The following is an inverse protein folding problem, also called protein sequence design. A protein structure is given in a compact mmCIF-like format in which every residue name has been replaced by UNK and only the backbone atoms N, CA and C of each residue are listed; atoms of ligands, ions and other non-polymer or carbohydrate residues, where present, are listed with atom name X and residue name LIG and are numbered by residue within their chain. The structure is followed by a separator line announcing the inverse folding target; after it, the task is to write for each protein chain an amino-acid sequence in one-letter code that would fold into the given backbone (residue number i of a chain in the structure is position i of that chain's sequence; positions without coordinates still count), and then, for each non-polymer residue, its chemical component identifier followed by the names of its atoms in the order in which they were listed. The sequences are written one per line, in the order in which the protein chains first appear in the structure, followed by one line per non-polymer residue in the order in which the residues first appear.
data_IF_362246534959
#
_entry.id   IF_362246534959
#
_cell.length_a   1.000
_cell.length_b   1.000
_cell.length_c   1.000
_cell.angle_alpha   90.00
_cell.angle_beta   90.00
_cell.angle_gamma   90.00
#
_symmetry.space_group_name_H-M   'P 1'
#
loop_
_entity.id
_entity.type
_entity.pdbx_description
1 polymer ?
#
# COMPACT_ATOMS: atom_id res chain seq x y z
N UNK A 1 12.83 -19.32 -32.39
CA UNK A 1 12.52 -17.97 -32.08
C UNK A 1 12.39 -19.25 -30.28
N UNK A 2 13.53 -18.31 -29.74
CA UNK A 2 13.73 -18.89 -28.06
C UNK A 2 12.48 -19.14 -27.73
N UNK A 3 11.74 -19.29 -26.58
CA UNK A 3 10.29 -19.32 -25.84
C UNK A 3 10.52 -18.31 -24.79
N UNK A 4 10.33 -17.00 -24.99
CA UNK A 4 10.15 -16.35 -24.32
C UNK A 4 10.38 -16.48 -22.45
N UNK A 5 11.34 -16.79 -22.07
CA UNK A 5 10.83 -16.96 -20.13
C UNK A 5 10.26 -16.02 -19.76
N UNK A 6 9.52 -15.74 -19.12
CA UNK A 6 8.48 -14.79 -18.09
C UNK A 6 9.88 -13.95 -17.35
N UNK A 7 9.55 -13.06 -17.06
CA UNK A 7 10.34 -12.37 -15.89
C UNK A 7 9.73 -12.20 -14.81
N UNK A 8 10.66 -13.19 -13.68
CA UNK A 8 10.41 -12.98 -12.38
C UNK A 8 10.50 -12.12 -11.17
N UNK A 9 9.59 -11.71 -10.84
CA UNK A 9 9.65 -10.10 -10.03
C UNK A 9 9.25 -10.52 -8.74
N UNK A 10 9.76 -10.12 -7.44
CA UNK A 10 9.21 -10.29 -6.45
C UNK A 10 8.93 -9.25 -5.38
N UNK A 11 7.84 -9.59 -5.12
CA UNK A 11 8.07 -8.25 -4.03
C UNK A 11 7.76 -8.38 -2.64
N UNK A 12 8.48 -7.69 -2.01
CA UNK A 12 9.21 -7.85 -0.45
C UNK A 12 7.39 -7.11 0.23
N UNK A 13 6.47 -7.65 1.01
CA UNK A 13 5.69 -6.76 1.79
C UNK A 13 4.43 -6.75 1.51
N UNK A 14 3.22 -6.92 2.21
CA UNK A 14 2.07 -7.77 1.05
C UNK A 14 0.86 -6.30 2.15
N UNK A 15 0.91 -5.57 2.63
CA UNK A 15 -0.04 -4.07 2.63
C UNK A 15 -0.11 -3.57 1.35
N UNK A 16 -0.97 -2.65 1.73
CA UNK A 16 -2.02 -2.00 0.29
C UNK A 16 -1.24 -1.73 -0.91
N UNK A 17 -0.08 -1.50 -0.59
CA UNK A 17 1.06 -0.68 -1.70
C UNK A 17 1.38 -2.71 -2.28
N UNK A 18 1.84 -3.08 -1.65
CA UNK A 18 2.09 -4.29 -2.44
C UNK A 18 1.41 -5.10 -3.25
N UNK A 19 0.31 -5.16 -2.13
CA UNK A 19 -1.09 -6.05 -3.52
C UNK A 19 -1.34 -5.05 -4.27
N UNK A 20 -1.45 -3.75 -4.77
CA UNK A 20 -1.88 -3.16 -5.54
C UNK A 20 -1.00 -2.88 -6.51
N UNK A 21 0.52 -2.86 -6.32
CA UNK A 21 1.46 -3.27 -7.08
C UNK A 21 1.60 -4.65 -7.84
N UNK A 22 1.78 -5.40 -7.11
CA UNK A 22 1.23 -6.84 -7.59
C UNK A 22 -0.07 -6.87 -8.80
N UNK A 23 -1.15 -6.03 -8.45
CA UNK A 23 -2.41 -6.49 -9.55
C UNK A 23 -2.18 -5.24 -10.87
N UNK A 24 -1.46 -4.15 -10.53
CA UNK A 24 -0.81 -3.56 -11.64
C UNK A 24 0.27 -4.46 -12.52
N UNK A 25 1.25 -5.40 -12.10
CA UNK A 25 2.19 -6.32 -12.99
C UNK A 25 1.40 -7.34 -13.50
N UNK A 26 0.18 -8.34 -12.62
CA UNK A 26 -0.18 -9.17 -13.23
C UNK A 26 -1.30 -8.92 -14.40
N UNK A 27 -1.22 -8.00 -14.71
CA UNK A 27 -1.81 -7.70 -16.38
C UNK A 27 -1.08 -7.89 -17.28
N UNK A 28 0.44 -8.33 -17.11
CA UNK A 28 1.33 -8.27 -18.24
C UNK A 28 1.57 -10.10 -18.66
N UNK A 29 1.38 -10.50 -19.51
CA UNK A 29 1.81 -12.30 -19.51
C UNK A 29 2.99 -12.24 -19.66
N UNK A 30 3.81 -11.76 -19.91
CA UNK A 30 5.20 -11.76 -19.58
C UNK A 30 5.83 -11.67 -18.08
N UNK A 31 5.07 -11.31 -17.09
CA UNK A 31 5.72 -11.19 -16.03
C UNK A 31 4.80 -12.22 -15.09
N UNK A 32 6.06 -12.97 -14.16
CA UNK A 32 5.83 -13.91 -13.31
C UNK A 32 5.72 -13.25 -11.80
N UNK A 33 4.41 -12.56 -11.04
CA UNK A 33 4.35 -12.06 -10.03
C UNK A 33 4.53 -12.53 -8.77
N UNK A 34 5.30 -12.66 -7.58
CA UNK A 34 5.32 -13.46 -6.31
C UNK A 34 5.38 -12.20 -5.47
N UNK A 35 4.28 -12.45 -4.61
CA UNK A 35 4.48 -11.36 -3.03
C UNK A 35 4.59 -12.27 -2.31
N UNK A 36 5.50 -11.63 -1.32
CA UNK A 36 6.14 -12.23 0.33
C UNK A 36 6.02 -11.70 1.34
N UNK A 37 5.29 -11.82 2.06
CA UNK A 37 4.56 -11.56 3.69
C UNK A 37 5.64 -12.18 4.61
N UNK A 38 6.17 -11.22 5.71
CA UNK A 38 6.84 -11.51 7.00
C UNK A 38 5.29 -11.91 7.53
N UNK A 39 4.81 -11.40 7.89
CA UNK A 39 3.54 -12.57 9.05
C UNK A 39 3.11 -13.94 8.40
N UNK A 40 2.41 -14.53 9.20
CA UNK A 40 2.16 -16.07 9.19
C UNK A 40 0.86 -15.95 8.23
N UNK A 41 0.44 -14.68 7.99
CA UNK A 41 -0.99 -14.96 6.97
C UNK A 41 -0.78 -13.25 7.06
N UNK A 42 -1.85 -13.04 5.46
CA UNK A 42 -2.13 -12.34 4.82
C UNK A 42 -3.46 -11.32 6.01
N UNK A 43 -2.65 -9.98 6.44
CA UNK A 43 -3.86 -9.42 7.42
C UNK A 43 -3.27 -8.20 7.87
N UNK A 44 -4.04 -7.78 7.86
CA UNK A 44 -3.67 -5.63 8.55
C UNK A 44 -4.84 -5.77 9.84
N UNK A 45 -4.58 -5.33 10.22
CA UNK A 45 -5.28 -4.92 11.91
C UNK A 45 -5.80 -3.69 12.13
N UNK A 46 -7.04 -3.52 12.47
CA UNK A 46 -7.91 -2.71 12.08
C UNK A 46 -7.31 -1.06 12.24
N UNK A 47 -7.43 -0.40 10.62
CA UNK A 47 -7.55 0.90 10.96
C UNK A 47 -8.77 1.41 9.51
N UNK A 48 -9.11 2.26 9.91
CA UNK A 48 -9.76 3.13 7.94
C UNK A 48 -8.71 3.74 7.53
N UNK A 49 -8.81 3.76 6.50
CA UNK A 49 -7.84 4.38 5.10
C UNK A 49 -9.00 5.61 4.76
N UNK A 50 -7.97 6.58 4.52
CA UNK A 50 -8.97 7.43 3.39
C UNK A 50 -8.02 7.48 2.00
N UNK A 51 -8.92 7.09 0.81
CA UNK A 51 -8.71 7.35 -0.05
C UNK A 51 -9.19 8.71 -0.90
N UNK A 52 -8.05 9.69 -0.94
CA UNK A 52 -7.93 11.11 -1.76
C UNK A 52 -8.39 10.69 -3.42
N UNK A 53 -8.96 11.73 -3.90
CA UNK A 53 -9.78 11.47 -5.54
C UNK A 53 -8.53 11.39 -6.42
N UNK A 54 -7.28 11.42 -6.39
CA UNK A 54 -6.03 11.11 -6.94
C UNK A 54 -5.99 9.84 -6.77
N UNK A 55 -5.91 9.09 -5.49
CA UNK A 55 -5.66 8.11 -5.22
C UNK A 55 -6.36 6.96 -6.03
N UNK A 56 -8.17 7.24 -5.68
CA UNK A 56 -9.09 6.59 -6.49
C UNK A 56 -8.84 6.72 -8.45
N UNK A 57 -8.90 7.78 -8.56
CA UNK A 57 -7.82 7.95 -10.24
C UNK A 57 -6.83 6.94 -10.64
N UNK A 58 -5.67 7.09 -9.83
CA UNK A 58 -4.80 5.91 -9.95
C UNK A 58 -5.31 4.54 -9.74
N UNK A 59 -6.10 4.16 -9.13
CA UNK A 59 -6.25 2.71 -8.92
C UNK A 59 -7.26 2.47 -10.11
N UNK A 60 -7.55 3.91 -10.61
CA UNK A 60 -8.82 3.13 -11.81
C UNK A 60 -8.15 2.70 -12.85
N UNK A 61 -6.69 3.20 -13.06
CA UNK A 61 -5.95 3.29 -14.51
C UNK A 61 -5.00 2.44 -14.33
N UNK A 62 -4.75 1.32 -12.97
CA UNK A 62 -4.45 0.57 -13.16
C UNK A 62 -5.45 -0.93 -13.61
N UNK A 63 -7.04 -0.61 -13.98
CA UNK A 63 -8.16 -1.36 -14.34
C UNK A 63 -8.31 -2.57 -14.10
N UNK A 64 -9.15 -3.30 -14.47
CA UNK A 64 -9.24 -4.76 -14.67
C UNK A 64 -9.39 -4.81 -12.98
N UNK A 65 -8.29 -6.28 -12.51
CA UNK A 65 -8.55 -7.17 -11.23
C UNK A 65 -8.71 -5.22 -10.18
N UNK A 66 -8.56 -4.82 -10.36
CA UNK A 66 -8.36 -3.48 -9.34
C UNK A 66 -9.53 -2.46 -9.66
N UNK A 67 -10.46 -2.73 -10.57
CA UNK A 67 -11.94 -2.06 -11.13
C UNK A 67 -12.71 -2.51 -9.89
N UNK A 68 -13.72 -1.38 -9.35
CA UNK A 68 -14.60 -1.41 -8.34
C UNK A 68 -13.80 -2.08 -7.14
N UNK A 69 -12.35 -2.26 -6.87
CA UNK A 69 -12.20 -2.58 -5.45
C UNK A 69 -12.15 -2.18 -4.05
N UNK A 70 -12.21 -0.80 -4.54
CA UNK A 70 -13.00 -0.09 -2.92
C UNK A 70 -14.50 -0.14 -2.68
N UNK A 71 -15.54 -0.17 -3.90
CA UNK A 71 -16.63 -0.93 -3.58
C UNK A 71 -16.86 -1.95 -2.99
N UNK A 72 -15.88 -2.87 -3.64
CA UNK A 72 -16.33 -4.80 -3.00
C UNK A 72 -15.53 -4.52 -1.67
N UNK A 73 -14.67 -3.79 -1.25
CA UNK A 73 -13.83 -3.14 0.41
C UNK A 73 -15.05 -3.05 0.96
N UNK A 74 -16.37 -2.74 0.59
CA UNK A 74 -17.13 -1.89 1.56
C UNK A 74 -17.08 -0.08 1.26
N UNK A 75 -16.19 0.40 0.82
CA UNK A 75 -15.57 1.61 0.74
C UNK A 75 -16.88 3.05 0.87
N UNK A 76 -17.20 3.79 1.73
CA UNK A 76 -17.88 4.46 2.28
C UNK A 76 -17.67 6.36 1.18
N UNK A 77 -18.41 6.74 0.58
CA UNK A 77 -17.83 8.16 0.76
C UNK A 77 -17.78 9.05 1.54
N UNK A 78 -16.97 9.53 1.98
CA UNK A 78 -17.20 10.83 3.09
C UNK A 78 -17.75 11.88 2.44
N UNK A 79 -19.22 12.01 3.24
CA UNK A 79 -20.53 13.02 2.97
C UNK A 79 -20.25 14.29 3.93
N UNK A 80 -19.75 14.16 5.31
CA UNK A 80 -19.60 14.88 5.74
C UNK A 80 -18.70 16.42 6.44
N UNK A 81 -17.08 15.89 5.21
CA UNK A 81 -16.47 16.28 5.22
C UNK A 81 -16.38 17.31 4.16
N UNK A 82 -16.49 18.94 3.96
CA UNK A 82 -16.90 19.54 3.26
C UNK A 82 -15.63 20.34 3.37
N UNK A 83 -14.43 19.65 2.44
CA UNK A 83 -13.18 20.14 1.74
C UNK A 83 -14.07 21.13 0.71
N UNK A 84 -12.95 22.81 0.88
CA UNK A 84 -13.36 22.91 -0.88
C UNK A 84 -12.97 22.62 -1.67
N UNK A 85 -12.94 21.50 -2.12
CA UNK A 85 -12.52 20.25 -3.34
C UNK A 85 -13.70 19.87 -3.78
N UNK A 86 -14.41 20.38 -4.77
CA UNK A 86 -15.74 19.20 -5.29
C UNK A 86 -15.82 17.95 -5.39
N UNK A 87 -14.62 17.58 -4.79
CA UNK A 87 -14.41 15.71 -5.18
C UNK A 87 -14.39 15.12 -3.73
N UNK A 88 -15.20 13.78 -3.57
CA UNK A 88 -15.24 13.04 -1.89
C UNK A 88 -14.12 12.16 -2.16
N UNK A 89 -13.26 12.33 -1.39
CA UNK A 89 -12.72 10.94 -0.23
C UNK A 89 -13.58 9.45 -0.38
N UNK A 90 -13.22 8.53 -0.33
CA UNK A 90 -13.67 7.14 0.09
C UNK A 90 -13.06 7.16 1.39
N UNK A 91 -13.55 6.66 2.26
CA UNK A 91 -13.12 5.52 3.30
C UNK A 91 -13.43 4.34 3.50
N UNK A 92 -12.39 3.59 3.77
CA UNK A 92 -12.47 1.53 3.79
C UNK A 92 -11.95 1.41 4.87
N UNK A 93 -12.43 0.40 5.07
CA UNK A 93 -11.65 -0.66 6.59
C UNK A 93 -10.35 -1.45 5.64
N UNK A 94 -9.32 -1.14 5.99
CA UNK A 94 -8.06 -1.51 5.49
C UNK A 94 -7.80 -3.16 5.14
N UNK A 95 -8.50 -3.52 6.13
CA UNK A 95 -8.48 -5.11 5.95
C UNK A 95 -8.94 -5.62 5.13
N UNK A 96 -10.15 -5.24 5.02
CA UNK A 96 -11.60 -5.33 3.81
C UNK A 96 -10.64 -4.86 2.42
N UNK A 97 -10.33 -3.87 2.14
CA UNK A 97 -9.29 -3.31 0.75
C UNK A 97 -8.17 -4.39 0.48
N UNK A 98 -7.55 -4.90 1.55
CA UNK A 98 -6.11 -5.73 1.45
C UNK A 98 -6.81 -6.95 1.10
N UNK A 99 -7.93 -7.65 1.64
CA UNK A 99 -8.74 -9.12 1.34
C UNK A 99 -9.27 -9.17 -0.29
N UNK A 100 -9.42 -8.12 -0.54
CA UNK A 100 -10.03 -7.55 -2.17
C UNK A 100 -8.80 -7.12 -3.11
N UNK A 101 -7.86 -6.78 -2.96
CA UNK A 101 -6.51 -6.81 -3.96
C UNK A 101 -5.71 -8.16 -3.66
N UNK A 102 -5.94 -8.99 -2.52
CA UNK A 102 -5.47 -10.02 -2.83
C UNK A 102 -5.90 -11.19 -3.49
N UNK A 103 -7.29 -11.23 -3.68
CA UNK A 103 -8.46 -12.47 -4.78
C UNK A 103 -7.70 -12.43 -5.28
N UNK A 104 -7.33 -11.76 -6.49
CA UNK A 104 -6.60 -11.79 -7.99
C UNK A 104 -5.44 -12.79 -7.91
N UNK A 105 -4.91 -12.59 -6.77
CA UNK A 105 -3.41 -13.41 -6.76
C UNK A 105 -3.63 -14.65 -6.30
N UNK A 106 -2.77 -15.86 -7.31
CA UNK A 106 -2.96 -16.98 -6.46
C UNK A 106 -2.36 -17.82 -6.06
N UNK A 107 -2.24 -18.68 -5.09
CA UNK A 107 -1.80 -19.38 -3.98
C UNK A 107 -0.57 -19.66 -3.59
N UNK A 108 -0.23 -19.90 -4.91
CA UNK A 108 1.41 -20.14 -5.62
C UNK A 108 2.46 -18.92 -5.57
N UNK A 109 1.60 -18.08 -5.64
CA UNK A 109 2.15 -16.73 -5.80
C UNK A 109 1.98 -15.73 -4.68
N UNK A 110 1.71 -16.09 -3.42
CA UNK A 110 1.64 -15.95 -2.55
C UNK A 110 2.06 -16.52 -1.42
N UNK A 111 3.37 -16.23 -0.63
CA UNK A 111 4.02 -16.37 0.09
C UNK A 111 4.01 -16.06 1.71
N UNK A 112 3.86 -16.40 3.04
CA UNK A 112 3.46 -15.96 4.26
C UNK A 112 4.90 -16.65 5.00
N UNK A 113 5.47 -15.81 5.98
CA UNK A 113 6.69 -16.43 6.87
C UNK A 113 8.18 -16.54 5.69
N UNK A 114 8.22 -15.19 5.25
CA UNK A 114 8.92 -14.48 4.17
C UNK A 114 10.02 -13.27 4.46
N UNK A 115 10.03 -13.17 6.05
CA UNK A 115 10.87 -11.80 6.13
C UNK A 115 12.37 -11.89 5.36
N UNK A 116 12.59 -11.00 4.04
CA UNK A 116 13.66 -11.20 3.48
C UNK A 116 14.76 -10.56 4.72
N UNK A 117 15.82 -11.02 4.41
CA UNK A 117 17.13 -10.54 5.42
C UNK A 117 17.80 -10.83 4.39
N UNK A 118 18.20 -10.67 3.19
CA UNK A 118 19.68 -11.04 2.46
C UNK A 118 19.16 -11.23 0.83
N UNK A 119 19.61 -10.27 0.17
CA UNK A 119 19.57 -10.39 -1.59
C UNK A 119 20.83 -10.57 -1.76
N UNK A 120 20.95 -11.29 -3.03
CA UNK A 120 22.55 -11.76 -3.39
C UNK A 120 22.76 -11.54 -5.13
N UNK A 121 23.64 -10.83 -5.70
CA UNK A 121 23.44 -11.26 -7.29
C UNK A 121 23.99 -13.15 -7.76
N UNK A 122 23.23 -13.68 -7.99
CA UNK A 122 24.09 -14.84 -8.41
C UNK A 122 24.46 -14.71 -9.99
N UNK A 123 25.56 -15.61 -10.17
CA UNK A 123 26.15 -16.12 -11.41
C UNK A 123 25.31 -16.08 -12.89
N UNK A 124 24.26 -16.21 -12.14
CA UNK A 124 23.11 -16.36 -13.30
C UNK A 124 22.21 -14.80 -13.66
N UNK A 125 22.77 -13.97 -13.19
CA UNK A 125 21.84 -12.48 -14.02
C UNK A 125 20.53 -12.70 -13.06
N UNK A 126 20.49 -13.16 -12.34
CA UNK A 126 18.77 -13.34 -11.65
C UNK A 126 19.50 -12.77 -9.78
N UNK A 127 18.57 -12.63 -8.99
CA UNK A 127 18.70 -12.37 -7.56
C UNK A 127 18.16 -13.66 -6.64
N UNK A 128 19.02 -14.13 -6.01
CA UNK A 128 18.77 -14.99 -4.98
C UNK A 128 18.49 -13.95 -3.57
N UNK A 129 17.06 -14.14 -3.17
CA UNK A 129 16.35 -13.76 -1.69
C UNK A 129 16.34 -14.53 -0.59
N UNK A 130 16.91 -14.24 0.25
CA UNK A 130 17.44 -15.27 1.49
C UNK A 130 16.21 -14.68 2.76
N UNK A 131 15.28 -15.95 3.27
CA UNK A 131 14.18 -15.47 4.02
C UNK A 131 14.80 -16.16 5.29
N UNK A 132 14.44 -15.39 6.52
CA UNK A 132 14.45 -16.00 7.95
C UNK A 132 14.26 -17.40 8.34
N UNK A 133 13.42 -17.59 7.81
CA UNK A 133 12.87 -19.52 7.57
C UNK A 133 14.21 -20.32 7.26
N UNK A 134 15.71 -19.53 6.72
CA UNK A 134 16.34 -20.15 5.79
C UNK A 134 16.18 -20.61 4.44
N UNK A 135 15.31 -20.40 4.30
CA UNK A 135 14.34 -20.65 2.72
C UNK A 135 15.02 -19.95 1.68
N UNK A 136 14.98 -20.18 0.07
CA UNK A 136 15.62 -18.85 -0.70
C UNK A 136 14.24 -18.94 -2.00
N UNK A 137 14.24 -17.86 -2.94
CA UNK A 137 13.73 -17.61 -4.06
C UNK A 137 14.34 -16.92 -5.10
N UNK A 138 14.69 -17.60 -6.28
CA UNK A 138 15.30 -16.76 -7.36
C UNK A 138 14.11 -15.36 -7.97
N UNK A 139 14.91 -14.86 -8.58
CA UNK A 139 14.04 -13.45 -9.04
C UNK A 139 14.79 -12.88 -10.17
N UNK A 140 14.25 -12.00 -11.24
CA UNK A 140 15.08 -11.38 -12.41
C UNK A 140 14.70 -9.92 -11.43
N UNK A 141 13.87 -9.76 -10.75
CA UNK A 141 14.07 -8.06 -9.97
C UNK A 141 13.36 -8.46 -8.80
N UNK A 142 13.66 -7.52 -7.64
CA UNK A 142 12.62 -7.21 -6.51
C UNK A 142 12.22 -6.04 -6.33
N UNK A 143 11.27 -6.01 -5.54
CA UNK A 143 10.47 -4.68 -5.21
C UNK A 143 10.21 -4.85 -3.90
N UNK A 144 11.03 -3.61 -2.53
CA UNK A 144 10.71 -3.71 -1.46
C UNK A 144 8.73 -2.56 -1.30
N UNK A 145 8.13 -3.37 -0.85
CA UNK A 145 6.69 -2.65 0.08
C UNK A 145 6.76 -2.72 1.02
N UNK A 146 7.57 -3.07 2.13
CA UNK A 146 7.80 -3.75 3.25
C UNK A 146 7.50 -2.67 4.58
N UNK A 147 6.78 -1.45 4.35
CA UNK A 147 6.34 -0.95 5.24
C UNK A 147 7.53 0.25 5.30
N UNK A 148 7.50 1.37 5.72
CA UNK A 148 7.93 2.32 6.22
C UNK A 148 8.99 1.95 7.70
N UNK A 149 7.92 0.95 8.38
CA UNK A 149 8.72 0.16 9.62
C UNK A 149 9.62 -0.45 9.60
N UNK A 150 9.93 -1.02 8.73
CA UNK A 150 11.19 -1.69 8.49
C UNK A 150 12.30 -1.20 7.83
N UNK A 151 11.95 0.34 7.02
CA UNK A 151 12.92 1.20 6.86
C UNK A 151 13.20 1.75 7.32
N UNK A 152 12.62 2.76 8.55
CA UNK A 152 12.41 3.74 9.36
C UNK A 152 13.41 3.39 10.50
N UNK A 153 12.56 1.95 11.36
CA UNK A 153 13.04 1.25 12.31
C UNK A 153 11.74 1.74 13.41
N UNK A 154 11.67 0.16 14.30
CA UNK A 154 10.61 0.39 15.07
C UNK A 154 10.19 1.32 15.70
N UNK A 155 11.30 2.02 16.34
CA UNK A 155 11.50 3.38 17.20
C UNK A 155 10.57 4.70 16.73
N UNK A 156 10.55 4.51 15.64
CA UNK A 156 9.67 5.93 14.87
C UNK A 156 8.18 5.39 14.53
N UNK A 157 7.61 4.36 15.14
CA UNK A 157 6.36 3.99 15.55
C UNK A 157 5.70 3.38 16.50
N UNK A 158 6.52 3.90 17.79
CA UNK A 158 6.47 3.73 19.32
C UNK A 158 4.92 4.41 19.90
N UNK A 159 5.05 5.24 19.01
CA UNK A 159 3.55 6.29 19.49
C UNK A 159 2.78 7.14 18.47
N UNK A 160 1.71 7.45 18.34
CA UNK A 160 0.75 7.72 17.63
C UNK A 160 1.34 9.23 17.39
N UNK A 161 1.04 9.83 16.14
CA UNK A 161 1.96 11.00 15.65
C UNK A 161 0.79 11.62 14.88
N UNK A 162 0.64 12.80 15.27
CA UNK A 162 0.29 14.07 14.42
C UNK A 162 0.58 14.39 12.83
N UNK A 163 -0.60 14.63 12.01
CA UNK A 163 -0.66 15.09 10.74
C UNK A 163 -0.59 16.38 10.23
N UNK A 164 -0.10 17.20 9.91
CA UNK A 164 -0.05 18.63 9.36
C UNK A 164 0.11 18.64 7.53
N UNK A 165 -0.74 19.92 7.22
CA UNK A 165 -1.06 20.13 6.02
C UNK A 165 -0.70 21.86 5.43
N UNK A 166 0.62 21.98 4.73
CA UNK A 166 0.62 23.41 4.28
C UNK A 166 0.51 23.78 2.97
N UNK A 167 -0.25 24.60 2.53
CA UNK A 167 -0.15 24.97 1.42
C UNK A 167 -0.39 26.74 0.77
N UNK A 168 -0.51 26.98 -0.37
CA UNK A 168 -0.12 27.93 -0.37
C UNK A 168 -1.71 28.77 -0.05
N UNK A 169 -2.07 29.73 0.79
CA UNK A 169 -3.08 30.40 1.16
C UNK A 169 -3.98 29.64 2.44
N UNK A 170 -3.42 28.25 2.50
CA UNK A 170 -3.64 27.44 3.80
C UNK A 170 -3.07 26.27 4.44
N UNK A 171 -3.34 25.85 6.00
CA UNK A 171 -2.86 24.92 6.78
C UNK A 171 -3.67 24.04 7.49
N UNK A 172 -3.74 22.68 7.59
CA UNK A 172 -4.48 22.10 8.64
C UNK A 172 -3.60 20.90 8.63
N UNK A 173 -3.98 20.74 10.11
CA UNK A 173 -3.50 19.55 11.28
C UNK A 173 -4.07 19.26 12.22
N UNK A 174 -4.19 17.99 12.61
CA UNK A 174 -4.73 17.04 13.74
C UNK A 174 -4.04 16.12 14.44
N UNK A 175 -4.17 16.29 15.82
CA UNK A 175 -3.92 15.61 16.88
C UNK A 175 -4.93 14.71 17.56
N UNK A 176 -4.33 13.23 18.23
CA UNK A 176 -4.85 12.62 19.08
C UNK A 176 -4.09 12.56 20.47
N UNK A 177 -5.04 13.13 21.51
CA UNK A 177 -4.63 13.47 22.84
C UNK A 177 -5.13 12.39 23.82
N UNK A 178 -4.55 12.76 25.34
CA UNK A 178 -5.36 11.42 26.33
C UNK A 178 -5.38 10.01 26.23
N UNK A 179 -4.43 9.68 25.42
CA UNK A 179 -5.03 8.07 25.17
C UNK A 179 -6.22 7.68 24.10
N UNK A 180 -6.55 9.02 23.62
CA UNK A 180 -7.97 8.50 22.85
C UNK A 180 -8.91 9.33 23.49
N UNK A 181 -8.97 10.11 24.66
CA UNK A 181 -10.09 11.02 24.80
C UNK A 181 -10.48 11.83 24.40
N UNK A 182 -9.55 12.55 23.64
CA UNK A 182 -9.86 13.96 23.10
C UNK A 182 -8.77 13.94 21.85
N UNK A 183 -9.15 14.80 20.85
CA UNK A 183 -8.74 15.56 19.40
C UNK A 183 -8.48 16.82 19.57
N UNK A 184 -6.99 17.15 19.27
CA UNK A 184 -6.93 18.83 18.61
C UNK A 184 -6.93 19.00 16.99
N UNK A 185 -7.70 19.82 16.75
CA UNK A 185 -7.40 20.24 15.00
C UNK A 185 -7.04 21.63 15.48
N UNK A 186 -6.21 22.38 14.26
CA UNK A 186 -5.59 23.71 14.07
C UNK A 186 -6.08 23.57 12.32
N UNK A 187 -6.71 24.72 11.62
CA UNK A 187 -6.95 25.58 10.88
C UNK A 187 -6.74 26.31 10.29
N UNK A 188 -5.82 27.38 9.48
CA UNK A 188 -5.63 28.37 8.82
C UNK A 188 -6.44 28.66 7.24
N UNK A 189 -6.65 29.70 6.83
CA UNK A 189 -6.57 29.31 5.53
C UNK A 189 -6.76 31.15 5.09
N UNK A 190 -6.08 31.75 4.11
CA UNK A 190 -6.22 33.35 3.52
C UNK A 190 -7.56 33.00 2.31
N UNK A 191 -8.50 34.22 2.71
CA UNK A 191 -9.36 34.30 1.61
C UNK A 191 -8.69 35.64 0.91
N UNK A 192 -8.48 35.50 -0.19
CA UNK A 192 -8.05 36.42 -1.64
C UNK A 192 -9.96 37.15 -2.02
N UNK A 193 -10.37 37.78 -1.67
CA UNK A 193 -11.50 38.87 -2.21
C UNK A 193 -10.49 38.87 -3.49
N UNK A 194 -11.28 39.77 -4.36
CA UNK A 194 -10.75 39.72 -6.00
C UNK A 194 -10.08 41.05 -6.05
N UNK A 195 -9.60 41.52 -6.61
CA UNK A 195 -8.71 42.46 -7.77
C UNK A 195 -9.62 42.32 -9.06
#
# INVERSE_FOLDING_TARGET
MTPYRPIKIAISGEGLAGATLANALLKHPQLDVHIFESASEFSERGAVVGIANIAQATLSEIRGTVENVLERAGGVTMTSSRIYAEQRGIIVHRAALLDELLKPITADNKHTNKRVVRIVDSPTQQLTIHFDDESQFEADAIIGADGAKGLLGEEYFENDRQYGWIGNGGFFMHDVLDEGETVQCVLSAMIIDGD
#
